data_IF_727695998312
#
_entry.id   IF_727695998312
#
_cell.length_a   1.000
_cell.length_b   1.000
_cell.length_c   1.000
_cell.angle_alpha   90.00
_cell.angle_beta   90.00
_cell.angle_gamma   90.00
#
_symmetry.space_group_name_H-M   'P 1'
#
loop_
_entity.id
_entity.type
_entity.pdbx_description
1 polymer ?
#
# COMPACT_ATOMS: atom_id res chain seq x y z
N UNK A 1 -14.46 23.71 9.32
CA UNK A 1 -15.11 23.91 9.24
C UNK A 1 -16.30 23.97 8.26
N UNK A 2 -16.83 24.30 7.20
CA UNK A 2 -18.27 23.79 6.97
C UNK A 2 -17.85 22.58 5.53
N UNK A 3 -16.78 21.57 5.58
CA UNK A 3 -16.37 20.76 4.62
C UNK A 3 -15.82 19.39 5.81
N UNK A 4 -16.04 18.34 5.26
CA UNK A 4 -15.99 16.94 6.11
C UNK A 4 -15.08 16.03 4.78
N UNK A 5 -13.98 15.76 5.34
CA UNK A 5 -12.81 15.01 4.27
C UNK A 5 -13.03 14.04 4.82
N UNK A 6 -13.54 12.54 3.76
CA UNK A 6 -12.87 11.11 4.07
C UNK A 6 -11.92 10.76 3.53
N UNK A 7 -11.28 10.64 4.21
CA UNK A 7 -9.59 10.00 3.01
C UNK A 7 -9.63 8.59 2.96
N UNK A 8 -9.22 7.65 1.99
CA UNK A 8 -9.29 6.20 1.35
C UNK A 8 -7.45 6.28 1.13
N UNK A 9 -6.98 5.39 1.23
CA UNK A 9 -5.72 4.81 1.33
C UNK A 9 -5.63 3.68 0.81
N UNK A 10 -5.84 3.13 -0.61
CA UNK A 10 -5.45 2.36 -1.43
C UNK A 10 -4.12 1.61 -1.60
N UNK A 11 -3.70 0.75 -1.68
CA UNK A 11 -2.31 -0.20 -1.28
C UNK A 11 -2.77 -0.96 -2.87
N UNK A 12 -1.64 -0.96 -3.77
CA UNK A 12 -0.62 -1.31 -4.78
C UNK A 12 -0.21 -2.46 -4.64
N UNK A 13 -0.11 -3.25 -3.52
CA UNK A 13 0.57 -4.85 -3.10
C UNK A 13 -0.12 -5.33 -2.59
N UNK A 14 0.23 -6.99 -2.25
CA UNK A 14 -0.40 -7.82 -1.39
C UNK A 14 0.98 -8.39 -1.04
N UNK A 15 0.56 -9.01 0.69
CA UNK A 15 1.04 -10.09 1.24
C UNK A 15 1.94 -11.38 0.50
N UNK A 16 2.75 -11.57 0.87
CA UNK A 16 3.58 -12.71 0.87
C UNK A 16 4.38 -13.54 1.87
N UNK A 17 3.53 -14.27 2.73
CA UNK A 17 4.22 -15.59 3.80
C UNK A 17 4.11 -14.37 5.23
N UNK A 18 4.39 -15.07 6.09
CA UNK A 18 3.93 -14.58 7.37
C UNK A 18 4.66 -13.28 7.70
N UNK A 19 4.45 -12.75 9.04
CA UNK A 19 4.67 -11.67 9.52
C UNK A 19 6.11 -11.80 10.14
N UNK A 20 7.37 -11.10 9.75
CA UNK A 20 8.89 -11.39 10.31
C UNK A 20 9.17 -10.66 11.58
N UNK A 21 9.81 -11.04 12.37
CA UNK A 21 10.18 -10.32 13.31
C UNK A 21 11.70 -9.62 13.38
N UNK A 22 12.08 -8.15 13.57
CA UNK A 22 13.10 -7.44 12.87
C UNK A 22 13.74 -8.14 14.46
N UNK A 23 14.91 -8.78 14.54
CA UNK A 23 15.81 -9.17 15.45
C UNK A 23 17.05 -8.51 15.57
N UNK A 24 17.27 -8.25 14.55
CA UNK A 24 18.57 -7.27 14.44
C UNK A 24 18.83 -6.19 13.02
N UNK A 25 19.36 -4.82 13.44
CA UNK A 25 18.51 -3.43 12.14
C UNK A 25 20.19 -2.63 12.41
N UNK A 26 20.17 -2.29 11.55
CA UNK A 26 21.57 -0.93 11.68
C UNK A 26 20.87 0.70 10.47
N UNK A 27 20.39 1.00 10.74
CA UNK A 27 19.52 1.87 10.38
C UNK A 27 18.50 1.62 9.34
N UNK A 28 18.64 1.41 7.98
CA UNK A 28 18.08 1.00 7.03
C UNK A 28 18.57 -0.64 6.87
N UNK A 29 19.17 -1.29 7.42
CA UNK A 29 19.48 -2.46 6.86
C UNK A 29 19.13 -3.42 7.69
N UNK A 30 18.47 -4.32 7.95
CA UNK A 30 17.97 -5.73 7.94
C UNK A 30 18.90 -6.56 8.67
N UNK A 31 19.51 -7.09 9.69
CA UNK A 31 20.86 -8.25 9.21
C UNK A 31 19.82 -9.05 9.65
N UNK A 32 18.79 -9.31 10.63
CA UNK A 32 18.68 -10.55 11.20
C UNK A 32 16.96 -10.81 11.29
N UNK A 33 16.01 -11.72 10.60
CA UNK A 33 14.35 -11.82 10.73
C UNK A 33 14.51 -13.16 11.42
N UNK A 34 13.37 -13.20 12.28
CA UNK A 34 13.37 -14.03 13.07
C UNK A 34 14.51 -14.72 14.06
N UNK A 35 15.69 -13.89 14.16
CA UNK A 35 16.81 -14.55 14.58
C UNK A 35 17.45 -15.18 13.54
N UNK A 36 17.48 -15.51 12.29
CA UNK A 36 18.01 -15.89 11.25
C UNK A 36 18.56 -14.57 10.01
N UNK A 37 19.94 -14.81 9.41
CA UNK A 37 20.38 -14.03 8.66
C UNK A 37 18.71 -13.46 7.47
N UNK A 38 18.54 -12.07 7.25
CA UNK A 38 17.61 -11.31 7.10
C UNK A 38 17.22 -12.38 5.68
N UNK A 39 18.62 -12.37 4.64
CA UNK A 39 18.37 -12.44 3.10
C UNK A 39 17.93 -13.88 3.58
N UNK A 40 18.66 -14.99 4.06
CA UNK A 40 18.11 -16.61 4.03
C UNK A 40 16.92 -16.54 4.08
N UNK A 41 16.08 -15.59 5.65
CA UNK A 41 14.52 -15.89 5.81
C UNK A 41 13.71 -15.64 5.13
N UNK A 42 14.54 -14.19 4.65
CA UNK A 42 13.68 -13.54 3.34
C UNK A 42 13.03 -14.42 2.03
N UNK A 43 14.23 -15.22 1.66
CA UNK A 43 14.56 -16.08 0.12
C UNK A 43 13.92 -17.77 0.73
N UNK A 44 13.57 -18.21 1.81
CA UNK A 44 12.77 -19.24 2.74
C UNK A 44 11.39 -18.55 2.36
N UNK A 45 11.06 -17.47 2.70
CA UNK A 45 9.78 -17.09 2.76
C UNK A 45 8.98 -17.28 1.21
N UNK A 46 10.19 -16.85 0.42
CA UNK A 46 9.67 -16.84 -1.56
C UNK A 46 9.59 -18.16 -1.65
N UNK A 47 10.57 -18.74 -0.82
CA UNK A 47 10.79 -20.18 -1.56
C UNK A 47 9.33 -21.46 -1.48
N UNK A 48 8.48 -21.19 -0.15
CA UNK A 48 7.40 -21.73 0.36
C UNK A 48 6.39 -21.05 -0.28
N UNK A 49 6.06 -20.05 -1.33
CA UNK A 49 4.92 -19.35 -2.36
C UNK A 49 4.47 -20.29 -3.16
N UNK A 50 3.31 -20.77 -3.49
CA UNK A 50 2.38 -22.07 -3.97
C UNK A 50 3.00 -21.63 -5.48
N UNK A 51 3.34 -22.78 -6.43
CA UNK A 51 4.16 -22.92 -7.66
C UNK A 51 2.76 -22.02 -8.70
N UNK A 52 1.65 -21.89 -8.56
CA UNK A 52 0.60 -21.25 -8.99
C UNK A 52 0.42 -19.76 -9.02
N UNK A 53 1.11 -19.79 -7.66
CA UNK A 53 1.39 -17.98 -7.09
C UNK A 53 2.80 -17.37 -7.52
N UNK A 54 3.74 -18.11 -7.77
CA UNK A 54 5.17 -17.42 -8.32
C UNK A 54 5.26 -16.69 -9.09
N UNK A 55 4.30 -16.50 -10.35
CA UNK A 55 3.98 -15.60 -11.08
C UNK A 55 4.05 -14.27 -10.55
N UNK A 56 3.45 -13.87 -9.54
CA UNK A 56 3.08 -12.57 -8.79
C UNK A 56 4.82 -12.18 -8.06
N UNK A 57 5.93 -12.65 -7.66
CA UNK A 57 7.02 -12.54 -7.39
C UNK A 57 7.64 -11.70 -8.75
N UNK A 58 7.53 -12.20 -9.84
CA UNK A 58 8.50 -11.16 -10.74
C UNK A 58 8.03 -9.64 -10.99
N UNK A 59 6.98 -9.20 -10.45
CA UNK A 59 6.35 -8.15 -10.50
C UNK A 59 6.33 -7.03 -9.70
N UNK A 60 7.98 -7.39 -8.88
CA UNK A 60 8.47 -6.81 -7.74
C UNK A 60 8.47 -6.85 -6.12
N UNK A 61 9.10 -6.79 -5.52
CA UNK A 61 9.39 -7.04 -4.73
C UNK A 61 9.84 -5.70 -3.17
N UNK A 62 8.88 -5.89 -2.36
CA UNK A 62 8.86 -4.81 -1.25
C UNK A 62 8.51 -5.70 0.08
N UNK A 63 8.49 -4.16 1.28
CA UNK A 63 8.45 -4.88 2.23
C UNK A 63 7.51 -3.63 2.47
N UNK A 64 6.38 -4.60 3.75
CA UNK A 64 5.50 -3.85 4.35
C UNK A 64 6.10 -3.82 5.45
N UNK A 65 6.45 -2.65 6.24
CA UNK A 65 6.56 -2.17 7.32
C UNK A 65 5.03 -1.80 8.33
N UNK A 66 5.14 -2.43 9.58
CA UNK A 66 3.89 -2.35 10.03
C UNK A 66 3.99 -0.87 10.26
N UNK A 67 2.37 -0.50 10.58
CA UNK A 67 1.81 0.89 10.88
C UNK A 67 2.16 1.00 12.68
N UNK A 68 1.08 -0.47 13.04
CA UNK A 68 1.31 -0.44 14.43
C UNK A 68 1.80 -1.90 15.08
N UNK A 69 1.34 -1.69 15.87
CA UNK A 69 2.00 -3.49 16.70
C UNK A 69 1.31 -4.85 16.27
N UNK A 70 -0.27 -4.61 16.18
CA UNK A 70 -1.12 -5.40 15.71
C UNK A 70 -1.32 -5.37 14.43
N UNK A 71 -1.00 -5.19 13.55
CA UNK A 71 -0.95 -5.09 11.92
C UNK A 71 -1.43 -6.45 11.52
N UNK A 72 -3.04 -6.63 10.93
CA UNK A 72 -3.34 -7.70 10.44
C UNK A 72 -3.75 -7.28 9.24
N UNK A 73 -4.71 -6.30 8.49
CA UNK A 73 -5.32 -5.69 8.05
C UNK A 73 -3.92 -5.54 6.66
N UNK A 74 -4.55 -5.12 5.19
CA UNK A 74 -3.66 -4.95 4.47
C UNK A 74 -3.30 -3.36 4.57
N UNK A 75 -4.30 -2.30 5.01
CA UNK A 75 -4.05 -1.18 5.25
C UNK A 75 -3.14 -0.59 6.27
N UNK A 76 -2.66 -1.82 7.13
CA UNK A 76 -2.29 -1.46 8.21
C UNK A 76 -0.57 -1.43 8.28
N UNK A 77 -0.14 -2.13 6.65
CA UNK A 77 0.76 -1.94 6.24
C UNK A 77 1.90 -1.09 5.41
N UNK A 78 2.97 -0.39 5.59
CA UNK A 78 3.34 0.70 4.78
C UNK A 78 4.45 0.47 4.53
N UNK A 79 4.01 0.36 2.60
CA UNK A 79 4.76 -0.61 1.86
C UNK A 79 6.91 0.19 1.20
N UNK A 80 7.37 -0.42 1.16
CA UNK A 80 8.36 -0.19 0.98
C UNK A 80 9.22 -0.89 -0.12
N UNK A 81 10.52 0.00 -0.66
CA UNK A 81 11.13 -0.89 -1.90
C UNK A 81 12.03 -1.60 -1.18
N UNK A 82 12.60 -2.59 -1.84
CA UNK A 82 13.94 -2.84 -1.27
C UNK A 82 14.64 -2.60 -1.69
N UNK A 83 16.21 -2.15 -1.56
CA UNK A 83 17.34 -0.96 -2.02
C UNK A 83 17.96 -1.88 -2.39
N UNK A 84 18.06 -3.19 -1.79
CA UNK A 84 19.47 -4.15 -2.19
C UNK A 84 19.39 -5.59 -0.86
N UNK A 85 20.23 -6.16 -1.43
CA UNK A 85 20.77 -7.20 -0.60
C UNK A 85 22.23 -7.43 -0.26
N UNK A 86 22.86 -7.56 0.87
CA UNK A 86 24.33 -7.91 1.41
C UNK A 86 24.15 -9.69 1.29
N UNK A 87 24.98 -9.95 0.14
CA UNK A 87 25.15 -11.90 0.38
C UNK A 87 26.41 -11.99 1.54
N UNK A 88 27.45 -11.11 1.77
CA UNK A 88 28.17 -11.21 2.67
C UNK A 88 27.95 -11.11 4.24
N UNK A 89 27.14 -10.06 4.51
CA UNK A 89 26.43 -10.48 5.94
C UNK A 89 25.05 -10.99 5.87
N UNK A 90 24.68 -11.34 5.12
CA UNK A 90 23.34 -11.86 5.01
C UNK A 90 22.12 -11.21 5.07
N UNK A 91 22.18 -10.12 4.66
CA UNK A 91 21.22 -8.41 5.28
C UNK A 91 20.60 -7.71 3.97
N UNK A 92 19.23 -7.32 4.35
CA UNK A 92 18.44 -6.67 3.18
C UNK A 92 17.95 -5.15 3.44
N UNK A 93 18.46 -4.47 2.69
CA UNK A 93 18.40 -2.93 2.72
C UNK A 93 16.79 -2.48 2.44
N UNK A 94 16.41 -1.25 3.29
CA UNK A 94 14.73 -1.20 2.87
C UNK A 94 14.93 0.33 2.28
N UNK A 95 14.08 1.02 2.12
CA UNK A 95 13.91 2.38 2.02
C UNK A 95 12.95 3.13 3.00
N UNK A 96 13.19 2.80 3.97
CA UNK A 96 12.41 3.03 5.57
C UNK A 96 13.70 2.89 6.57
N UNK A 97 13.55 3.78 7.22
CA UNK A 97 13.93 2.90 9.26
C UNK A 97 13.00 2.24 9.65
N UNK A 98 13.95 1.21 10.15
CA UNK A 98 12.99 -0.38 10.62
C UNK A 98 14.17 -0.09 11.76
N UNK A 99 12.72 -0.59 13.14
CA UNK A 99 13.26 -0.74 14.53
C UNK A 99 13.42 -2.08 14.94
N UNK A 100 14.22 -2.19 15.73
CA UNK A 100 14.41 -3.56 16.18
C UNK A 100 12.68 -3.86 16.87
N UNK A 101 12.56 -5.14 16.93
CA UNK A 101 11.14 -5.64 17.51
C UNK A 101 9.88 -4.85 16.63
N UNK A 102 10.18 -4.17 15.41
CA UNK A 102 9.22 -4.00 14.48
C UNK A 102 8.57 -5.03 13.85
N UNK A 103 7.71 -5.47 13.24
CA UNK A 103 6.93 -6.67 12.31
C UNK A 103 7.53 -5.71 10.66
N UNK A 104 8.19 -6.84 9.90
CA UNK A 104 7.89 -6.93 8.61
C UNK A 104 7.57 -7.36 8.03
N UNK A 105 6.77 -7.81 6.57
CA UNK A 105 6.07 -8.74 5.95
C UNK A 105 6.92 -8.31 4.15
N UNK A 106 6.86 -9.45 3.98
CA UNK A 106 7.30 -9.88 2.28
C UNK A 106 5.76 -9.05 1.83
N UNK A 107 5.78 -8.70 0.49
CA UNK A 107 5.08 -8.11 -0.23
C UNK A 107 5.50 -8.08 -2.10
N UNK A 108 4.32 -8.41 -2.66
CA UNK A 108 4.36 -8.34 -4.24
C UNK A 108 3.42 -7.14 -4.49
N UNK A 109 3.55 -6.29 -5.76
CA UNK A 109 2.76 -5.63 -6.42
C UNK A 109 2.01 -6.17 -7.34
N UNK A 110 1.08 -6.28 -7.12
CA UNK A 110 -0.31 -6.86 -7.34
C UNK A 110 -1.42 -5.80 -7.76
N UNK A 111 -1.79 -6.25 -9.36
CA UNK A 111 -2.72 -5.53 -9.70
C UNK A 111 -4.54 -5.86 -9.69
N UNK A 112 -4.66 -6.97 -9.33
CA UNK A 112 -5.89 -7.16 -8.91
C UNK A 112 -6.15 -7.30 -7.73
N UNK A 113 -5.04 -7.34 -6.72
CA UNK A 113 -5.20 -7.18 -5.43
C UNK A 113 -5.60 -5.34 -5.10
N UNK A 114 -5.38 -4.41 -5.92
CA UNK A 114 -4.69 -3.27 -5.97
C UNK A 114 -6.05 -2.14 -6.00
N UNK A 115 -6.69 -3.05 -7.51
CA UNK A 115 -8.35 -3.05 -7.91
C UNK A 115 -9.25 -3.45 -6.27
N UNK A 116 -9.47 -4.69 -6.21
CA UNK A 116 -10.26 -5.20 -5.18
C UNK A 116 -9.87 -4.15 -4.01
N UNK A 117 -8.51 -4.00 -3.54
CA UNK A 117 -8.27 -3.35 -2.51
C UNK A 117 -9.53 -1.67 -2.54
N UNK A 118 -8.66 -0.70 -3.69
CA UNK A 118 -9.86 0.45 -3.76
C UNK A 118 -10.98 0.41 -4.04
N UNK A 119 -12.04 -0.61 -4.64
CA UNK A 119 -13.23 -0.76 -4.45
C UNK A 119 -13.62 -1.38 -2.88
N UNK A 120 -13.31 -1.66 -2.45
CA UNK A 120 -13.78 -2.31 -1.29
C UNK A 120 -13.95 -1.08 -0.40
N UNK A 121 -12.60 -0.08 -0.21
CA UNK A 121 -12.76 1.11 0.81
C UNK A 121 -13.71 2.08 -0.43
N UNK A 122 -13.44 2.12 -1.49
CA UNK A 122 -14.94 3.23 -2.17
C UNK A 122 -16.46 2.95 -1.91
N UNK A 123 -16.37 1.37 -1.43
CA UNK A 123 -18.22 0.71 -1.51
C UNK A 123 -18.58 1.82 -0.21
N UNK A 124 -18.22 1.85 0.92
CA UNK A 124 -18.91 2.84 2.05
C UNK A 124 -19.33 4.23 1.28
N UNK A 125 -18.65 4.80 0.17
CA UNK A 125 -18.58 6.15 -0.48
C UNK A 125 -19.37 6.00 -0.73
N UNK A 126 -20.20 4.80 -2.18
CA UNK A 126 -21.35 5.38 -2.56
C UNK A 126 -22.85 5.57 -1.82
N UNK A 127 -22.31 4.97 -0.69
CA UNK A 127 -24.30 5.05 0.41
C UNK A 127 -24.09 6.04 1.31
N UNK A 128 -22.86 7.09 1.36
CA UNK A 128 -22.67 8.87 2.24
C UNK A 128 -23.42 9.76 1.10
N UNK A 129 -23.79 10.89 2.03
CA UNK A 129 -23.97 12.46 1.20
C UNK A 129 -22.80 12.64 0.15
N UNK A 130 -23.72 13.24 -0.68
CA UNK A 130 -23.47 13.37 -2.09
C UNK A 130 -21.74 14.16 -1.90
N UNK A 131 -20.78 13.79 -2.85
CA UNK A 131 -19.45 14.22 -2.63
C UNK A 131 -19.61 15.52 -3.61
N UNK A 132 -18.92 16.72 -3.17
CA UNK A 132 -18.85 17.84 -4.16
C UNK A 132 -17.58 17.93 -4.72
N UNK A 133 -16.25 16.87 -4.57
CA UNK A 133 -15.05 17.16 -4.84
C UNK A 133 -14.45 15.52 -4.81
N UNK A 134 -13.22 15.13 -5.46
CA UNK A 134 -12.47 15.04 -4.67
C UNK A 134 -11.01 15.23 -5.23
N UNK A 135 -10.10 15.02 -4.22
CA UNK A 135 -8.76 14.87 -4.74
C UNK A 135 -7.92 13.67 -4.43
N UNK A 136 -7.22 13.13 -5.82
CA UNK A 136 -6.43 11.65 -6.43
C UNK A 136 -5.55 11.76 -6.59
N UNK A 137 -4.37 11.14 -5.13
CA UNK A 137 -2.84 11.21 -5.11
C UNK A 137 -2.18 9.96 -5.73
N UNK A 138 -1.93 9.38 -6.94
CA UNK A 138 -1.72 7.94 -6.84
C UNK A 138 0.10 7.86 -7.06
N UNK A 139 0.84 6.68 -6.45
CA UNK A 139 2.07 6.59 -6.58
C UNK A 139 2.59 6.41 -8.31
N UNK A 140 3.69 6.68 -8.45
CA UNK A 140 3.97 6.69 -9.87
C UNK A 140 4.40 5.20 -10.25
N UNK A 141 3.81 4.22 -8.88
CA UNK A 141 3.95 2.92 -9.31
C UNK A 141 2.96 2.12 -10.45
N UNK A 142 1.66 2.85 -9.85
CA UNK A 142 0.50 2.87 -10.46
C UNK A 142 -0.05 3.42 -11.61
N UNK A 143 -1.19 3.70 -12.31
CA UNK A 143 -1.06 3.63 -13.29
C UNK A 143 -1.03 2.54 -14.63
N UNK A 144 -0.74 2.61 -15.54
CA UNK A 144 -0.38 1.99 -16.82
C UNK A 144 0.65 1.11 -16.26
N UNK A 145 1.78 1.41 -15.54
CA UNK A 145 2.91 0.46 -15.42
C UNK A 145 2.34 -0.53 -14.14
N UNK A 146 1.01 -0.47 -13.63
CA UNK A 146 0.46 -1.08 -12.66
C UNK A 146 -0.64 -2.20 -13.11
N UNK A 147 -1.54 -1.40 -13.84
CA UNK A 147 -3.06 -1.75 -14.22
C UNK A 147 -3.10 -2.32 -15.85
N UNK A 148 -1.59 -1.91 -16.50
CA UNK A 148 -1.80 -2.40 -18.44
C UNK A 148 -2.51 -1.51 -19.00
N UNK A 149 -3.33 -0.27 -18.36
CA UNK A 149 -4.20 0.44 -18.51
C UNK A 149 -4.48 1.56 -18.27
N UNK A 150 -4.61 3.19 -18.74
CA UNK A 150 -4.41 4.64 -17.87
C UNK A 150 -5.56 4.70 -17.23
N UNK A 151 -5.90 5.68 -16.41
CA UNK A 151 -7.27 6.07 -15.69
C UNK A 151 -7.75 5.01 -14.79
N UNK A 152 -7.45 4.01 -14.58
CA UNK A 152 -8.05 2.24 -13.96
C UNK A 152 -8.36 3.34 -12.20
N UNK A 153 -8.02 4.05 -11.66
CA UNK A 153 -8.51 4.27 -10.19
C UNK A 153 -8.69 5.66 -10.40
N UNK A 154 -8.67 6.93 -11.51
CA UNK A 154 -10.15 7.80 -11.50
C UNK A 154 -11.26 7.29 -12.07
N UNK A 155 -11.71 5.92 -12.91
CA UNK A 155 -12.51 5.55 -13.24
C UNK A 155 -13.12 5.16 -11.95
N UNK A 156 -12.29 4.17 -11.28
CA UNK A 156 -13.04 3.23 -10.29
C UNK A 156 -14.10 4.28 -8.86
N UNK A 157 -13.01 5.62 -8.70
CA UNK A 157 -13.45 6.47 -8.05
C UNK A 157 -14.67 7.45 -8.91
N UNK A 158 -14.45 7.70 -10.17
CA UNK A 158 -15.58 7.88 -10.25
C UNK A 158 -17.10 7.39 -10.18
N UNK A 159 -16.61 5.82 -10.64
CA UNK A 159 -17.70 4.75 -10.67
C UNK A 159 -18.66 4.84 -9.50
N UNK A 160 -17.91 5.07 -8.19
CA UNK A 160 -18.24 4.94 -6.84
C UNK A 160 -19.12 5.95 -6.75
N UNK A 161 -18.41 7.29 -6.98
CA UNK A 161 -19.09 9.27 -6.48
C UNK A 161 -19.88 9.38 -8.00
N UNK A 162 -20.69 8.51 -8.52
CA UNK A 162 -21.76 9.30 -9.47
C UNK A 162 -23.03 8.83 -8.37
N UNK A 163 -23.08 7.73 -7.63
CA UNK A 163 -24.13 7.67 -7.11
C UNK A 163 -25.77 7.40 -7.36
N UNK A 164 -26.75 8.05 -6.82
CA UNK A 164 -28.08 7.54 -7.80
C UNK A 164 -28.02 9.02 -8.74
N UNK A 165 -27.29 9.74 -8.31
CA UNK A 165 -27.44 11.24 -8.97
C UNK A 165 -27.23 10.98 -10.50
N UNK A 166 -26.00 10.69 -10.77
CA UNK A 166 -25.74 9.83 -12.15
C UNK A 166 -24.67 11.22 -12.47
N UNK A 167 -24.36 12.22 -11.61
CA UNK A 167 -23.55 13.29 -11.64
C UNK A 167 -21.87 12.72 -11.58
N UNK A 168 -21.02 13.09 -13.28
CA UNK A 168 -19.93 13.26 -12.55
C UNK A 168 -18.97 13.95 -11.16
N UNK A 169 -18.55 13.50 -10.42
CA UNK A 169 -17.77 14.57 -9.10
C UNK A 169 -16.43 14.85 -9.63
N UNK A 170 -15.68 15.96 -10.05
CA UNK A 170 -15.20 16.79 -10.18
C UNK A 170 -13.92 16.26 -9.77
N UNK A 171 -13.07 15.58 -10.09
CA UNK A 171 -11.77 15.06 -9.55
C UNK A 171 -10.35 15.76 -10.11
N UNK A 172 -9.81 16.29 -8.66
CA UNK A 172 -8.29 16.85 -9.54
C UNK A 172 -7.20 15.94 -8.68
N UNK A 173 -6.17 15.85 -9.29
CA UNK A 173 -4.82 15.02 -8.60
C UNK A 173 -3.77 15.10 -9.43
N UNK A 174 -2.95 14.12 -9.03
CA UNK A 174 -1.29 14.13 -9.50
C UNK A 174 -1.22 12.37 -9.39
N UNK A 175 -0.40 12.17 -10.09
CA UNK A 175 0.92 11.46 -10.19
C UNK A 175 2.04 11.12 -9.04
N UNK A 176 2.32 11.00 -8.04
CA UNK A 176 3.42 11.24 -7.07
C UNK A 176 4.68 10.60 -6.24
N UNK A 177 5.48 10.68 -5.81
CA UNK A 177 6.28 9.66 -5.26
C UNK A 177 6.26 9.62 -3.65
N UNK A 178 4.76 9.54 -3.38
CA UNK A 178 4.82 9.60 -1.54
C UNK A 178 3.44 10.15 -1.47
N UNK A 179 2.37 9.16 -1.31
CA UNK A 179 1.34 9.91 -0.77
C UNK A 179 0.80 10.28 0.80
N UNK A 180 0.01 10.26 1.60
CA UNK A 180 0.07 10.98 2.63
C UNK A 180 -1.72 10.93 3.14
N UNK A 181 -1.31 9.93 4.29
CA UNK A 181 -3.01 9.52 4.33
C UNK A 181 -2.48 8.62 5.33
N UNK A 182 -3.75 8.60 6.18
CA UNK A 182 -4.06 8.02 7.22
C UNK A 182 -4.03 6.65 7.69
N UNK A 183 -3.40 5.54 8.72
CA UNK A 183 -3.32 4.50 9.19
C UNK A 183 -3.68 4.80 10.64
N UNK A 184 -5.13 3.89 10.99
CA UNK A 184 -5.56 4.49 11.83
C UNK A 184 -6.19 5.99 12.13
N UNK A 185 -5.86 6.49 13.44
CA UNK A 185 -5.61 7.98 13.80
C UNK A 185 -4.38 9.12 13.58
N UNK A 186 -3.56 8.42 12.68
CA UNK A 186 -2.17 9.06 12.85
C UNK A 186 -1.87 8.87 11.32
N UNK A 187 -1.36 9.46 10.58
CA UNK A 187 -1.21 10.08 9.06
C UNK A 187 0.12 9.11 8.65
N UNK A 188 0.76 8.70 7.92
CA UNK A 188 1.87 8.46 7.47
C UNK A 188 2.51 8.52 6.05
N UNK A 189 3.22 8.67 5.63
CA UNK A 189 3.77 8.65 4.18
C UNK A 189 3.97 7.10 3.85
N UNK A 190 3.01 7.13 2.36
CA UNK A 190 2.81 5.70 1.63
C UNK A 190 3.61 5.73 0.27
N UNK A 191 3.83 4.27 0.27
CA UNK A 191 4.52 4.47 -0.96
C UNK A 191 3.71 3.38 -1.90
N UNK A 192 3.22 3.20 -3.42
CA UNK A 192 2.83 2.62 -3.77
C UNK A 192 0.96 2.14 -3.73
N UNK A 193 0.52 3.74 -3.18
CA UNK A 193 -0.51 3.46 -2.54
C UNK A 193 -1.36 4.67 -3.69
N UNK A 194 -3.16 4.75 -3.71
CA UNK A 194 -3.26 5.90 -3.81
C UNK A 194 -3.91 6.61 -2.41
N UNK A 195 -4.20 7.75 -2.45
CA UNK A 195 -4.67 8.18 -1.39
C UNK A 195 -5.12 9.61 -1.56
N UNK A 196 -7.41 9.09 -1.43
CA UNK A 196 -7.86 10.05 -1.97
C UNK A 196 -8.70 10.88 -0.89
N UNK A 197 -8.98 12.23 -0.70
CA UNK A 197 -9.63 12.74 -0.20
C UNK A 197 -10.98 13.32 -0.85
N UNK A 198 -11.95 12.65 -0.27
CA UNK A 198 -13.42 13.12 -0.68
C UNK A 198 -13.99 14.27 -0.13
N UNK A 199 -14.26 14.90 -1.04
CA UNK A 199 -15.06 16.33 -0.47
C UNK A 199 -16.47 16.37 -0.41
N UNK A 200 -17.24 16.58 1.33
CA UNK A 200 -18.19 16.60 1.15
C UNK A 200 -18.79 17.66 2.31
N UNK A 201 -19.86 18.49 2.12
CA UNK A 201 -20.84 19.53 3.09
C UNK A 201 -20.29 18.60 4.62
N UNK A 202 -20.41 19.42 5.47
CA UNK A 202 -20.32 18.71 7.02
C UNK A 202 -21.80 19.17 7.36
N UNK A 203 -22.78 18.53 7.79
CA UNK A 203 -23.85 18.46 7.70
C UNK A 203 -23.95 18.86 9.02
#
# INVERSE_FOLDING_TARGET
GAIRADVVVSQGCSPVGPPLDVTHVEGNVILTLDGQPALERAEAVLRAVPEDQRHRLDQGLFVGRAAKGDASGRGDWLIRNLLGADRERGAIAVADHVRLREKIRLHVRDAQAATEDLEMLLAPQEFDSPARAALLFACNGRGTNLFGMPHHDIERLQQALRGASGTSVPVSGMFCAGEIGPVGERNFMHGHTASIAILRPRG
#
